data_IF_975081597287
#
_entry.id   IF_975081597287
#
_cell.length_a   1.000
_cell.length_b   1.000
_cell.length_c   1.000
_cell.angle_alpha   90.00
_cell.angle_beta   90.00
_cell.angle_gamma   90.00
#
_symmetry.space_group_name_H-M   'P 1'
#
loop_
_entity.id
_entity.type
_entity.pdbx_description
1 polymer ?
#
# COMPACT_ATOMS: atom_id res chain seq x y z
N UNK A 1 40.66 31.92 38.65
CA UNK A 1 40.56 30.96 37.46
C UNK A 1 38.62 31.14 36.97
N UNK A 2 38.32 32.03 36.50
CA UNK A 2 36.58 31.94 36.34
C UNK A 2 36.31 30.96 35.19
N UNK A 3 35.66 29.94 35.54
CA UNK A 3 35.16 29.15 34.11
C UNK A 3 33.28 29.20 34.14
N UNK A 4 32.96 30.25 33.39
CA UNK A 4 31.42 30.06 32.76
C UNK A 4 30.85 29.00 32.29
N UNK A 5 29.65 29.15 33.01
CA UNK A 5 28.33 28.63 31.36
C UNK A 5 27.85 27.19 31.43
N UNK A 6 26.78 27.15 31.95
CA UNK A 6 26.22 26.38 30.97
C UNK A 6 26.08 24.85 29.83
N UNK A 7 25.87 23.76 30.94
CA UNK A 7 25.14 22.62 30.33
C UNK A 7 24.10 22.01 31.08
N UNK A 8 23.19 22.40 31.90
CA UNK A 8 22.10 22.03 32.49
C UNK A 8 20.79 21.96 31.63
N UNK A 9 20.64 22.58 30.93
CA UNK A 9 19.01 22.46 30.00
C UNK A 9 18.75 21.75 29.34
N UNK A 10 19.68 21.25 28.48
CA UNK A 10 19.09 20.59 27.57
C UNK A 10 19.28 18.97 27.13
N UNK A 11 18.93 18.43 28.54
CA UNK A 11 18.57 16.73 28.58
C UNK A 11 17.34 16.55 29.29
N UNK A 12 16.35 17.39 29.63
CA UNK A 12 14.77 17.16 29.88
C UNK A 12 14.23 17.13 28.99
N UNK A 13 14.07 17.51 27.79
CA UNK A 13 13.08 17.47 26.69
C UNK A 13 13.12 16.56 25.88
N UNK A 14 14.18 15.75 26.17
CA UNK A 14 13.93 14.31 24.73
C UNK A 14 13.58 13.14 25.19
N UNK A 15 13.26 13.67 26.50
CA UNK A 15 12.13 11.68 26.92
C UNK A 15 11.56 11.61 26.68
N UNK A 16 10.38 12.29 26.84
CA UNK A 16 8.93 12.42 26.39
C UNK A 16 8.40 12.18 25.15
N UNK A 17 9.08 13.06 24.21
CA UNK A 17 8.67 12.70 22.68
C UNK A 17 8.97 11.40 22.27
N UNK A 18 9.40 10.54 22.83
CA UNK A 18 9.85 9.33 22.39
C UNK A 18 8.95 8.07 22.76
N UNK A 19 7.73 8.60 24.02
CA UNK A 19 7.05 7.43 24.28
C UNK A 19 5.65 7.30 23.49
N UNK A 20 5.44 8.44 22.75
CA UNK A 20 4.11 8.73 22.12
C UNK A 20 4.23 7.92 20.73
N UNK A 21 5.57 7.83 19.91
CA UNK A 21 5.55 7.09 18.84
C UNK A 21 5.38 5.57 18.92
N UNK A 22 5.63 4.65 20.43
CA UNK A 22 5.77 3.57 20.24
C UNK A 22 4.59 3.11 20.73
N UNK A 23 3.74 3.71 20.90
CA UNK A 23 1.95 3.28 21.13
C UNK A 23 0.99 3.29 19.78
N UNK A 24 1.60 3.44 18.86
CA UNK A 24 0.56 3.70 17.73
C UNK A 24 1.21 2.72 16.36
N UNK A 25 2.13 1.85 16.86
CA UNK A 25 2.31 1.01 15.85
C UNK A 25 1.44 -0.18 16.46
N UNK A 26 1.36 -0.42 17.87
CA UNK A 26 0.63 -1.98 18.17
C UNK A 26 -0.86 -1.87 17.92
N UNK A 27 -1.33 -0.69 18.60
CA UNK A 27 -2.69 -0.61 17.30
C UNK A 27 -2.93 -0.96 16.18
N UNK A 28 -2.03 -0.58 15.38
CA UNK A 28 -2.72 -0.07 13.71
C UNK A 28 -2.08 -2.12 13.65
N UNK A 29 -1.12 -3.17 14.05
CA UNK A 29 -1.21 -4.21 14.07
C UNK A 29 -2.16 -5.15 14.64
N UNK A 30 -2.99 -4.74 15.49
CA UNK A 30 -4.00 -5.51 15.68
C UNK A 30 -5.11 -5.23 15.29
N UNK A 31 -5.46 -4.24 14.85
CA UNK A 31 -6.32 -3.85 13.71
C UNK A 31 -6.50 -4.25 12.29
N UNK A 32 -5.29 -4.86 12.16
CA UNK A 32 -4.58 -5.19 10.70
C UNK A 32 -4.68 -6.76 11.15
N UNK A 33 -4.32 -7.43 12.63
CA UNK A 33 -4.69 -8.84 12.89
C UNK A 33 -6.09 -9.14 12.75
N UNK A 34 -6.96 -8.02 13.74
CA UNK A 34 -8.67 -8.69 13.75
C UNK A 34 -9.29 -8.67 12.24
N UNK A 35 -8.59 -7.76 11.45
CA UNK A 35 -9.21 -7.72 10.11
C UNK A 35 -8.73 -8.69 9.02
N UNK A 36 -7.36 -9.38 9.46
CA UNK A 36 -6.44 -10.12 8.73
C UNK A 36 -7.63 -11.86 9.07
N UNK A 37 -8.33 -11.77 10.33
CA UNK A 37 -8.58 -13.19 11.38
C UNK A 37 -10.23 -13.57 10.91
N UNK A 38 -10.62 -12.82 10.23
CA UNK A 38 -11.91 -12.76 9.83
C UNK A 38 -12.07 -13.55 8.02
N UNK A 39 -11.03 -13.19 7.41
CA UNK A 39 -11.00 -13.61 6.04
C UNK A 39 -10.07 -14.72 5.38
N UNK A 40 -9.42 -15.02 6.26
CA UNK A 40 -8.95 -16.99 6.23
C UNK A 40 -8.93 -17.58 5.34
N UNK A 41 -10.69 -18.02 5.00
CA UNK A 41 -11.45 -18.74 4.03
C UNK A 41 -11.40 -17.79 3.19
N UNK A 42 -11.42 -16.90 2.68
CA UNK A 42 -11.66 -16.01 1.35
C UNK A 42 -10.27 -16.22 0.26
N UNK A 43 -10.30 -17.00 -1.26
CA UNK A 43 -9.54 -16.80 -1.79
C UNK A 43 -9.52 -15.18 -2.44
N UNK A 44 -9.37 -14.32 -1.44
CA UNK A 44 -8.95 -12.86 -1.80
C UNK A 44 -8.14 -12.46 -1.83
N UNK A 45 -7.68 -10.83 -2.50
CA UNK A 45 -6.57 -10.16 -2.07
C UNK A 45 -6.66 -9.09 -1.77
N UNK A 46 -5.89 -8.21 -1.33
CA UNK A 46 -6.39 -6.44 -0.40
C UNK A 46 -5.57 -5.61 -1.96
N UNK A 47 -6.23 -4.85 -2.61
CA UNK A 47 -5.89 -4.05 -3.69
C UNK A 47 -5.95 -2.89 -3.39
N UNK A 48 -4.48 -2.48 -3.00
CA UNK A 48 -4.02 -0.89 -2.76
C UNK A 48 -4.03 -0.19 -3.47
N UNK A 49 -4.21 1.15 -3.66
CA UNK A 49 -4.48 2.00 -5.21
C UNK A 49 -3.52 3.52 -4.06
N UNK A 50 -2.62 3.72 -5.39
CA UNK A 50 -1.77 4.77 -4.46
C UNK A 50 -1.57 6.00 -5.83
N UNK A 51 -1.38 7.14 -5.26
CA UNK A 51 -1.29 8.26 -5.90
C UNK A 51 -2.13 8.45 -6.85
N UNK A 52 -1.52 8.71 -8.05
CA UNK A 52 -2.37 9.19 -9.50
C UNK A 52 -3.15 7.82 -9.29
N UNK A 53 -3.13 6.24 -9.27
CA UNK A 53 -3.64 5.91 -9.23
C UNK A 53 -4.96 5.98 -8.34
N UNK A 54 -4.83 6.10 -7.21
CA UNK A 54 -5.94 6.43 -5.78
C UNK A 54 -6.98 7.23 -6.35
N UNK A 55 -6.51 8.49 -7.20
CA UNK A 55 -7.11 9.54 -7.24
C UNK A 55 -7.72 9.47 -8.58
N UNK A 56 -7.21 9.02 -9.81
CA UNK A 56 -8.09 8.80 -10.89
C UNK A 56 -8.70 7.55 -10.77
N UNK A 57 -9.04 6.31 -10.18
CA UNK A 57 -9.99 5.39 -9.59
C UNK A 57 -10.87 6.24 -8.53
N UNK A 58 -10.58 7.04 -8.22
CA UNK A 58 -11.14 7.46 -6.94
C UNK A 58 -11.39 6.48 -5.56
N UNK A 59 -10.32 5.75 -5.18
CA UNK A 59 -10.33 4.62 -4.75
C UNK A 59 -9.45 3.89 -4.06
N UNK A 60 -9.01 4.02 -2.70
CA UNK A 60 -7.90 3.85 -2.57
C UNK A 60 -7.14 2.28 -2.04
N UNK A 61 -8.56 1.09 -2.03
CA UNK A 61 -8.08 0.29 -1.43
C UNK A 61 -9.48 -0.75 -2.02
N UNK A 62 -9.90 -1.86 -2.88
CA UNK A 62 -10.51 -2.79 -2.84
C UNK A 62 -10.25 -4.15 -2.31
N UNK A 63 -11.35 -5.29 -2.50
CA UNK A 63 -11.06 -6.92 -2.65
C UNK A 63 -11.46 -7.10 -3.39
N UNK A 64 -10.27 -8.30 -4.73
CA UNK A 64 -10.47 -9.33 -5.39
C UNK A 64 -10.35 -10.53 -4.99
N UNK A 65 -11.81 -11.15 -5.44
CA UNK A 65 -11.67 -12.70 -5.69
C UNK A 65 -10.99 -13.07 -6.78
N UNK A 66 -9.91 -13.96 -6.32
CA UNK A 66 -8.98 -15.27 -7.27
C UNK A 66 -9.04 -16.56 -7.63
N UNK A 67 -10.20 -17.28 -6.98
CA UNK A 67 -11.08 -18.31 -7.55
C UNK A 67 -11.04 -18.85 -8.90
N UNK A 68 -11.01 -17.89 -10.04
CA UNK A 68 -11.49 -17.45 -11.11
C UNK A 68 -10.22 -18.11 -11.91
N UNK A 69 -8.57 -19.04 -11.56
CA UNK A 69 -7.42 -19.34 -12.06
C UNK A 69 -6.53 -18.00 -12.32
N UNK A 70 -7.09 -16.70 -11.17
CA UNK A 70 -5.90 -15.37 -10.94
C UNK A 70 -4.87 -16.52 -10.33
N UNK A 71 -3.90 -16.76 -10.43
CA UNK A 71 -2.62 -16.61 -10.08
C UNK A 71 -1.57 -15.73 -10.14
N UNK A 72 -1.16 -14.88 -10.95
CA UNK A 72 -0.55 -13.63 -11.23
C UNK A 72 -0.82 -12.17 -11.07
N UNK A 73 0.06 -11.20 -11.28
CA UNK A 73 -0.30 -9.40 -10.91
C UNK A 73 -0.96 -9.53 -11.90
N UNK A 74 -0.49 -10.03 -13.84
CA UNK A 74 -1.19 -9.72 -15.17
C UNK A 74 -2.45 -9.33 -15.40
N UNK A 75 -2.75 -10.94 -14.63
CA UNK A 75 -4.05 -11.71 -14.87
C UNK A 75 -5.11 -10.41 -13.73
N UNK A 76 -4.30 -10.04 -12.69
CA UNK A 76 -5.06 -9.08 -11.72
C UNK A 76 -5.40 -7.98 -12.14
N UNK A 77 -4.37 -6.97 -13.27
CA UNK A 77 -4.92 -6.44 -14.06
C UNK A 77 -5.41 -6.03 -15.00
N UNK A 78 -5.34 -7.40 -15.18
CA UNK A 78 -6.09 -7.49 -16.75
C UNK A 78 -7.71 -7.68 -16.09
N UNK A 79 -7.84 -8.09 -15.27
CA UNK A 79 -9.46 -8.47 -14.58
C UNK A 79 -9.74 -6.45 -14.30
N UNK A 80 -9.49 -5.82 -13.48
CA UNK A 80 -9.11 -4.49 -13.05
C UNK A 80 -9.24 -3.81 -14.77
N UNK A 81 -8.62 -4.28 -15.74
CA UNK A 81 -9.03 -2.65 -16.87
C UNK A 81 -10.22 -3.45 -17.74
N UNK A 82 -10.61 -4.61 -17.02
CA UNK A 82 -12.08 -4.95 -18.13
C UNK A 82 -13.25 -4.35 -17.59
N UNK A 83 -13.05 -3.56 -16.69
CA UNK A 83 -14.21 -2.93 -16.03
C UNK A 83 -14.39 -1.95 -16.46
N UNK A 84 -14.06 -1.25 -17.85
CA UNK A 84 -13.67 -0.09 -18.93
C UNK A 84 -12.65 0.73 -18.99
N UNK A 85 -12.94 1.97 -20.11
CA UNK A 85 -11.48 2.35 -20.86
C UNK A 85 -10.86 3.08 -19.32
N UNK A 86 -11.38 3.54 -18.90
CA UNK A 86 -10.51 4.61 -17.37
C UNK A 86 -9.72 3.58 -16.44
N UNK A 87 -10.10 2.51 -16.55
CA UNK A 87 -9.12 1.57 -15.66
C UNK A 87 -7.86 0.85 -16.53
N UNK A 88 -8.45 0.57 -18.09
CA UNK A 88 -7.34 0.55 -19.26
C UNK A 88 -6.09 1.33 -18.89
N UNK A 89 -6.71 3.27 -19.26
CA UNK A 89 -5.72 4.22 -19.02
C UNK A 89 -4.60 4.16 -18.10
N UNK A 90 -5.43 4.28 -16.74
CA UNK A 90 -4.88 4.61 -15.33
C UNK A 90 -3.99 3.15 -15.21
N UNK A 91 -4.14 1.49 -15.65
CA UNK A 91 -3.30 0.33 -15.52
C UNK A 91 -2.49 0.05 -16.53
N UNK A 92 -2.56 1.02 -17.66
CA UNK A 92 -1.41 0.66 -19.11
C UNK A 92 -0.16 -0.09 -18.55
N UNK A 93 0.37 -1.42 -19.08
CA UNK A 93 1.17 -2.01 -18.50
C UNK A 93 2.63 -1.05 -18.52
N UNK A 94 3.01 -0.08 -19.00
CA UNK A 94 4.02 0.68 -19.46
C UNK A 94 4.27 1.30 -18.52
N UNK A 95 3.02 1.78 -17.49
CA UNK A 95 2.78 2.99 -16.31
C UNK A 95 2.88 2.59 -15.09
N UNK A 96 2.52 1.59 -15.00
CA UNK A 96 2.65 0.41 -13.65
C UNK A 96 3.99 0.09 -12.89
N UNK A 97 3.81 0.29 -11.44
CA UNK A 97 4.40 -0.21 -10.89
C UNK A 97 3.59 -1.08 -9.79
N UNK A 98 4.01 -2.65 -9.44
CA UNK A 98 3.39 -3.20 -8.34
C UNK A 98 4.21 -3.28 -7.41
N UNK A 99 3.40 -3.66 -6.13
CA UNK A 99 4.25 -4.53 -5.22
C UNK A 99 3.17 -5.89 -4.86
N UNK A 100 3.57 -6.91 -3.91
CA UNK A 100 3.52 -8.25 -3.39
C UNK A 100 3.62 -8.16 -1.86
N UNK A 101 3.25 -7.75 -0.93
CA UNK A 101 3.30 -7.62 0.71
C UNK A 101 4.38 -6.59 0.74
N UNK A 102 3.98 -5.08 0.29
CA UNK A 102 5.42 -4.64 0.51
C UNK A 102 6.12 -4.47 -0.36
N UNK A 103 6.69 -5.77 -1.12
CA UNK A 103 7.89 -5.74 -1.88
C UNK A 103 7.94 -5.47 -3.49
N UNK A 104 8.36 -4.82 -4.50
CA UNK A 104 8.33 -4.80 -5.64
C UNK A 104 8.30 -6.13 -6.40
N UNK A 105 7.50 -5.89 -7.18
CA UNK A 105 6.81 -7.05 -7.62
C UNK A 105 6.89 -7.11 -9.36
N UNK A 106 6.99 -8.31 -10.11
CA UNK A 106 7.09 -8.42 -11.71
C UNK A 106 5.55 -8.59 -12.28
N UNK A 107 4.97 -8.51 -13.08
CA UNK A 107 3.69 -8.63 -13.73
C UNK A 107 3.49 -10.06 -13.40
N UNK A 108 4.15 -10.91 -13.72
CA UNK A 108 4.93 -12.57 -13.95
C UNK A 108 4.61 -12.71 -12.28
N UNK A 109 4.99 -12.07 -11.61
CA UNK A 109 4.94 -12.89 -10.12
C UNK A 109 3.74 -13.37 -9.66
N UNK A 110 3.80 -14.29 -8.89
CA UNK A 110 2.85 -14.97 -8.68
C UNK A 110 2.14 -14.56 -7.16
N UNK A 111 1.02 -14.25 -7.07
CA UNK A 111 -0.14 -13.79 -6.06
C UNK A 111 -0.28 -15.40 -5.22
N UNK A 112 -0.97 -15.21 -4.07
CA UNK A 112 -1.83 -15.82 -3.25
C UNK A 112 -3.04 -15.39 -2.35
N UNK A 113 -3.54 -16.26 -1.80
CA UNK A 113 -4.85 -16.03 -1.31
C UNK A 113 -4.12 -14.87 -0.21
N UNK A 114 -4.73 -13.52 0.35
CA UNK A 114 -4.05 -13.11 1.47
C UNK A 114 -3.30 -11.72 0.89
N UNK A 115 -2.56 -12.11 -0.06
CA UNK A 115 -1.54 -10.93 -0.40
C UNK A 115 -2.26 -9.78 -0.18
N UNK A 116 -1.46 -8.98 -0.42
CA UNK A 116 -1.51 -7.34 -0.42
C UNK A 116 -0.77 -6.82 -1.69
N UNK A 117 -0.77 -6.54 -2.67
CA UNK A 117 -1.27 -5.71 -3.83
C UNK A 117 -1.18 -4.36 -4.11
N UNK A 118 0.13 -3.57 -3.83
CA UNK A 118 0.09 -2.27 -4.25
C UNK A 118 0.35 -1.75 -5.54
N UNK A 119 -0.39 -0.88 -6.23
CA UNK A 119 -0.69 -0.61 -7.56
C UNK A 119 -0.26 0.78 -7.62
N UNK A 120 1.07 1.34 -8.11
CA UNK A 120 1.23 2.56 -8.46
C UNK A 120 1.41 3.16 -9.76
N UNK A 121 0.80 4.38 -10.30
CA UNK A 121 0.60 4.83 -11.51
C UNK A 121 1.56 5.84 -11.76
N UNK A 122 2.76 5.64 -12.72
CA UNK A 122 3.93 6.68 -13.10
C UNK A 122 3.42 7.87 -13.85
N UNK A 123 1.82 7.57 -14.14
CA UNK A 123 1.67 9.00 -15.30
C UNK A 123 0.69 10.00 -14.45
N UNK A 124 0.41 11.16 -14.88
CA UNK A 124 -0.76 11.56 -13.98
C UNK A 124 -1.64 11.34 -14.97
N UNK A 125 -2.81 11.19 -14.88
CA UNK A 125 -4.50 11.15 -15.37
C UNK A 125 -4.73 12.68 -16.33
N UNK A 126 -4.02 13.58 -15.72
CA UNK A 126 -4.20 15.17 -16.18
C UNK A 126 -3.53 15.86 -17.57
N UNK A 127 -2.88 14.63 -17.29
CA UNK A 127 -1.51 14.98 -18.79
C UNK A 127 -2.23 14.50 -20.17
N UNK A 128 -3.45 15.52 -20.90
CA UNK A 128 -3.86 15.20 -22.14
C UNK A 128 -2.42 15.56 -23.20
N UNK A 129 -1.79 14.37 -23.78
CA UNK A 129 -1.08 14.58 -25.00
C UNK A 129 -2.14 15.04 -26.18
#
# INVERSE_FOLDING_TARGET
>A
MRITTACAVRCWSSSTRNRRRRRHSKMKRLLRSLYWSAHANRHEVEIMYFGNASEALMMTSERMDIQNGISSIEQVLDRLKGRGSRWTQVLDEHNVICTVNGKPAMLSDDIAAGDEIGIFCAISPYVVS
#
